data_IF_869353650210
#
_entry.id   IF_869353650210
#
_cell.length_a   1.000
_cell.length_b   1.000
_cell.length_c   1.000
_cell.angle_alpha   90.00
_cell.angle_beta   90.00
_cell.angle_gamma   90.00
#
_symmetry.space_group_name_H-M   'P 1'
#
loop_
_entity.id
_entity.type
_entity.pdbx_description
1 polymer ?
#
# COMPACT_ATOMS: atom_id res chain seq x y z
N UNK A 1 -11.03 30.33 -26.06
CA UNK A 1 -11.13 29.98 -24.47
C UNK A 1 -11.36 28.22 -24.45
N UNK A 2 -10.39 27.22 -24.15
CA UNK A 2 -10.19 26.00 -24.03
C UNK A 2 -11.08 25.76 -22.76
N UNK A 3 -12.56 25.19 -23.02
CA UNK A 3 -13.03 24.41 -21.80
C UNK A 3 -12.11 23.44 -21.40
N UNK A 4 -11.83 23.62 -19.95
CA UNK A 4 -11.32 22.51 -19.29
C UNK A 4 -11.85 21.50 -19.29
N UNK A 5 -11.21 20.84 -19.34
CA UNK A 5 -12.18 19.16 -18.85
C UNK A 5 -12.70 19.03 -17.64
N UNK A 6 -13.73 18.59 -17.68
CA UNK A 6 -14.30 18.50 -16.04
C UNK A 6 -13.38 17.36 -15.51
N UNK A 7 -13.14 17.63 -13.87
CA UNK A 7 -12.54 16.09 -13.42
C UNK A 7 -12.86 14.93 -13.41
N UNK A 8 -14.57 14.70 -13.58
CA UNK A 8 -15.07 13.74 -13.44
C UNK A 8 -14.74 13.04 -14.73
N UNK A 9 -14.48 13.73 -15.90
CA UNK A 9 -14.06 12.98 -17.53
C UNK A 9 -12.61 12.13 -16.96
N UNK A 10 -11.68 13.61 -16.31
CA UNK A 10 -10.25 12.95 -16.08
C UNK A 10 -9.92 11.30 -14.94
N UNK A 11 -11.32 11.81 -13.92
CA UNK A 11 -11.32 10.58 -13.40
C UNK A 11 -11.53 9.49 -14.21
N UNK A 12 -12.41 9.35 -14.90
CA UNK A 12 -13.14 8.27 -15.74
C UNK A 12 -12.34 7.63 -16.86
N UNK A 13 -11.61 8.29 -17.27
CA UNK A 13 -10.03 8.29 -18.02
C UNK A 13 -9.34 7.68 -17.33
N UNK A 14 -8.99 7.44 -16.24
CA UNK A 14 -7.73 6.97 -15.12
C UNK A 14 -8.69 5.48 -15.11
N UNK A 15 -9.85 5.70 -14.39
CA UNK A 15 -10.46 4.28 -14.23
C UNK A 15 -10.72 3.27 -15.39
N UNK A 16 -10.72 3.29 -16.71
CA UNK A 16 -10.42 2.92 -17.59
C UNK A 16 -9.26 2.72 -17.84
N UNK A 17 -8.04 3.47 -17.99
CA UNK A 17 -6.73 2.99 -17.88
C UNK A 17 -6.32 2.08 -16.81
N UNK A 18 -6.50 1.87 -15.61
CA UNK A 18 -6.65 1.02 -14.66
C UNK A 18 -6.97 -0.56 -15.35
N UNK A 19 -8.34 -0.66 -15.52
CA UNK A 19 -9.17 -1.61 -15.89
C UNK A 19 -8.83 -1.97 -17.21
N UNK A 20 -7.96 -1.39 -18.15
CA UNK A 20 -7.85 -1.81 -19.47
C UNK A 20 -6.28 -2.27 -19.69
N UNK A 21 -5.22 -2.23 -18.88
CA UNK A 21 -3.75 -2.10 -18.94
C UNK A 21 -3.98 -3.05 -17.58
N UNK A 22 -4.10 -4.60 -18.43
CA UNK A 22 -3.69 -5.56 -17.44
C UNK A 22 -2.75 -5.77 -16.61
N UNK A 23 -1.66 -5.03 -16.87
CA UNK A 23 -0.55 -5.18 -15.70
C UNK A 23 -0.71 -4.41 -14.77
N UNK A 24 -1.64 -3.46 -14.67
CA UNK A 24 -2.13 -2.55 -13.68
C UNK A 24 -3.68 -3.14 -12.83
N UNK A 25 -4.08 -3.65 -13.41
CA UNK A 25 -5.26 -4.71 -12.77
C UNK A 25 -4.58 -5.51 -12.10
N UNK A 26 -3.78 -6.63 -12.96
CA UNK A 26 -3.59 -7.72 -12.02
C UNK A 26 -2.46 -7.49 -10.97
N UNK A 27 -1.54 -6.06 -11.26
CA UNK A 27 -1.56 -5.67 -9.59
C UNK A 27 -2.21 -5.00 -8.92
N UNK A 28 -3.42 -4.77 -9.38
CA UNK A 28 -4.26 -4.45 -7.92
C UNK A 28 -5.08 -5.67 -7.63
N UNK A 29 -4.93 -6.66 -8.11
CA UNK A 29 -5.69 -7.99 -7.50
C UNK A 29 -5.21 -9.06 -7.17
N UNK A 30 -3.26 -8.57 -7.17
CA UNK A 30 -2.32 -9.61 -6.59
C UNK A 30 -2.21 -8.85 -5.06
N UNK A 31 -2.59 -7.82 -4.91
CA UNK A 31 -2.56 -7.27 -3.31
C UNK A 31 -3.56 -8.52 -2.47
N UNK A 32 -4.86 -8.06 -3.08
CA UNK A 32 -5.97 -9.20 -2.50
C UNK A 32 -5.45 -10.37 -2.29
N UNK A 33 -4.88 -11.22 -3.57
CA UNK A 33 -4.43 -12.61 -3.39
C UNK A 33 -3.19 -13.00 -2.82
N UNK A 34 -2.24 -12.11 -2.63
CA UNK A 34 -0.96 -12.64 -2.41
C UNK A 34 -1.56 -12.39 -0.65
N UNK A 35 -2.02 -11.30 -0.07
CA UNK A 35 -2.43 -11.24 1.26
C UNK A 35 -3.21 -12.50 1.93
N UNK A 36 -4.25 -12.39 1.41
CA UNK A 36 -5.88 -13.24 2.10
C UNK A 36 -4.80 -14.58 1.61
N UNK A 37 -4.29 -15.21 0.73
CA UNK A 37 -3.59 -16.48 0.09
C UNK A 37 -2.47 -17.03 1.06
N UNK A 38 -1.52 -16.33 1.38
CA UNK A 38 -0.31 -15.88 2.62
C UNK A 38 -1.14 -16.44 3.83
N UNK A 39 -2.28 -15.47 4.20
CA UNK A 39 -2.62 -15.89 5.42
C UNK A 39 -3.50 -16.65 5.94
N UNK A 40 -3.94 -17.18 4.73
CA UNK A 40 -4.86 -18.39 4.70
C UNK A 40 -3.95 -19.76 5.20
N UNK A 41 -2.83 -19.53 4.33
CA UNK A 41 -1.86 -20.64 4.19
C UNK A 41 -0.99 -20.62 5.24
N UNK A 42 -0.96 -19.87 5.89
CA UNK A 42 -0.04 -19.61 7.22
C UNK A 42 -0.74 -20.12 8.40
N UNK A 43 -2.15 -19.76 8.47
CA UNK A 43 -3.05 -19.81 9.19
C UNK A 43 -3.58 -21.52 9.54
N UNK A 44 -3.83 -22.13 8.07
CA UNK A 44 -3.92 -23.84 8.10
C UNK A 44 -2.68 -24.24 8.52
N UNK A 45 -1.28 -24.05 8.40
CA UNK A 45 -0.44 -24.68 8.70
C UNK A 45 -0.15 -24.26 9.99
N UNK A 46 -0.02 -23.03 10.49
CA UNK A 46 -0.16 -22.77 12.25
C UNK A 46 -0.64 -22.44 12.71
N UNK A 47 -2.23 -22.50 12.54
CA UNK A 47 -3.42 -21.73 13.27
C UNK A 47 -3.57 -23.11 14.06
N UNK A 48 -2.58 -24.30 14.37
CA UNK A 48 -3.44 -25.03 15.42
C UNK A 48 -2.34 -25.71 16.40
N UNK A 49 -1.16 -24.91 15.63
CA UNK A 49 0.36 -25.32 16.72
C UNK A 49 0.26 -24.98 17.55
N UNK A 50 1.65 -25.42 18.13
CA UNK A 50 1.64 -24.67 19.97
C UNK A 50 1.17 -22.91 19.40
N UNK A 51 1.08 -22.30 21.07
CA UNK A 51 0.81 -21.40 21.11
C UNK A 51 1.99 -20.31 21.09
N UNK A 52 2.10 -19.28 20.48
CA UNK A 52 3.29 -18.39 19.85
C UNK A 52 4.01 -18.87 18.62
N UNK A 53 3.83 -19.94 17.86
CA UNK A 53 4.20 -20.21 16.47
C UNK A 53 4.05 -19.43 15.27
N UNK A 54 2.91 -18.39 15.37
CA UNK A 54 2.99 -17.15 14.41
C UNK A 54 2.92 -15.82 15.02
N UNK A 55 4.15 -16.17 16.12
CA UNK A 55 4.39 -14.80 16.59
C UNK A 55 3.72 -14.47 18.23
N UNK A 56 4.39 -13.81 18.63
CA UNK A 56 3.77 -13.44 20.07
C UNK A 56 2.25 -12.72 20.63
N UNK A 57 2.26 -11.78 19.20
CA UNK A 57 1.26 -11.33 19.31
C UNK A 57 0.43 -11.28 18.28
N UNK A 58 -1.08 -12.01 19.19
CA UNK A 58 -2.02 -12.16 18.09
C UNK A 58 -2.57 -11.81 16.67
N UNK A 59 -2.77 -10.23 16.84
CA UNK A 59 -3.30 -9.19 16.03
C UNK A 59 -2.63 -9.29 15.10
N UNK A 60 -1.09 -9.16 15.42
CA UNK A 60 0.21 -9.33 14.21
C UNK A 60 0.27 -10.37 13.26
N UNK A 61 -0.06 -11.24 13.73
CA UNK A 61 -0.23 -12.79 13.41
C UNK A 61 -1.32 -12.84 12.58
N UNK A 62 -2.68 -12.38 12.65
CA UNK A 62 -3.62 -12.48 12.16
C UNK A 62 -3.47 -11.69 10.70
N UNK A 63 -2.63 -11.05 10.71
CA UNK A 63 -2.20 -9.89 9.22
C UNK A 63 -0.91 -10.58 8.75
N UNK A 64 -0.21 -11.93 9.20
CA UNK A 64 0.93 -11.99 8.49
C UNK A 64 1.32 -11.99 7.14
N UNK A 65 0.30 -12.36 6.01
CA UNK A 65 -0.11 -12.41 4.93
C UNK A 65 0.69 -10.70 4.49
N UNK A 66 0.01 -9.73 4.86
CA UNK A 66 0.27 -8.56 4.76
C UNK A 66 1.85 -8.44 4.34
N UNK A 67 3.10 -8.93 5.09
CA UNK A 67 4.46 -8.96 4.54
C UNK A 67 4.56 -8.91 3.37
N UNK A 68 3.68 -9.67 2.45
CA UNK A 68 3.40 -10.11 0.81
C UNK A 68 2.64 -8.93 0.29
N UNK A 69 1.21 -9.08 0.74
CA UNK A 69 0.53 -7.57 0.40
C UNK A 69 1.17 -6.41 -0.05
N UNK A 70 2.17 -6.35 1.06
CA UNK A 70 2.76 -4.74 0.99
C UNK A 70 4.04 -4.37 -0.13
N UNK A 71 4.06 -5.46 -0.97
CA UNK A 71 4.60 -5.57 -2.43
C UNK A 71 4.34 -5.58 -3.39
N UNK A 72 3.45 -6.27 -2.95
CA UNK A 72 1.81 -6.00 -3.93
C UNK A 72 1.14 -4.75 -4.11
N UNK A 73 1.43 -4.25 -3.34
CA UNK A 73 0.58 -2.72 -3.04
C UNK A 73 1.47 -1.79 -3.79
N UNK A 74 3.45 -1.97 -3.06
CA UNK A 74 4.07 -1.19 -4.31
C UNK A 74 3.92 -1.55 -5.33
N UNK A 75 4.24 -2.41 -5.79
CA UNK A 75 3.78 -3.13 -7.33
C UNK A 75 2.86 -2.48 -8.05
N UNK A 76 1.95 -2.34 -7.04
CA UNK A 76 0.28 -1.79 -7.99
C UNK A 76 0.66 0.12 -8.10
N UNK A 77 1.57 0.38 -7.24
CA UNK A 77 1.53 1.89 -7.11
C UNK A 77 2.75 1.93 -8.15
N UNK A 78 3.12 1.34 -7.97
CA UNK A 78 4.57 1.41 -9.15
C UNK A 78 4.13 1.64 -10.68
N UNK A 79 3.70 0.16 -10.93
CA UNK A 79 3.00 -0.01 -12.34
C UNK A 79 1.85 0.82 -13.17
N UNK A 80 0.82 1.32 -12.04
CA UNK A 80 -0.11 2.42 -12.96
C UNK A 80 0.80 4.05 -12.69
N UNK A 81 1.85 3.86 -12.10
CA UNK A 81 1.81 5.21 -12.38
C UNK A 81 3.12 5.29 -13.47
N UNK A 82 3.84 3.88 -13.31
CA UNK A 82 4.85 4.02 -14.77
C UNK A 82 4.60 4.01 -16.23
N UNK A 83 3.26 3.38 -16.08
CA UNK A 83 2.20 3.57 -17.65
C UNK A 83 2.42 4.78 -18.16
N UNK A 84 2.24 6.02 -17.52
CA UNK A 84 2.63 7.54 -18.10
C UNK A 84 3.97 7.85 -18.90
N UNK A 85 4.93 6.82 -18.05
CA UNK A 85 6.48 7.04 -18.66
C UNK A 85 7.52 6.36 -20.04
N UNK A 86 6.36 5.23 -19.86
CA UNK A 86 6.56 4.28 -21.09
C UNK A 86 5.67 4.90 -22.64
N UNK A 87 6.69 4.73 -23.72
CA UNK A 87 6.25 5.34 -24.71
C UNK A 87 5.86 6.80 -25.21
N UNK A 88 6.20 7.72 -24.38
CA UNK A 88 5.89 8.85 -24.02
C UNK A 88 4.62 9.48 -23.87
N UNK A 89 3.73 8.19 -23.50
CA UNK A 89 2.13 8.40 -22.86
C UNK A 89 2.25 9.62 -22.16
N UNK A 90 3.02 10.11 -21.34
CA UNK A 90 2.99 11.73 -20.59
C UNK A 90 2.85 12.74 -21.78
N UNK A 91 3.56 12.81 -22.44
CA UNK A 91 3.07 13.64 -23.30
C UNK A 91 1.04 13.93 -23.75
N UNK A 92 0.44 12.47 -24.02
CA UNK A 92 -0.11 12.27 -24.60
C UNK A 92 -1.17 12.66 -23.64
N UNK A 93 -1.24 12.34 -22.17
CA UNK A 93 -1.71 12.26 -21.10
C UNK A 93 -2.46 13.73 -20.96
N UNK A 94 -0.43 14.77 -21.07
CA UNK A 94 -1.17 16.29 -21.22
C UNK A 94 -1.19 17.01 -21.97
N UNK A 95 -1.35 16.23 -23.70
CA UNK A 95 -2.07 16.92 -24.63
C UNK A 95 -3.63 17.14 -24.39
N UNK A 96 -4.10 15.87 -23.68
CA UNK A 96 -5.60 15.87 -23.73
C UNK A 96 -5.93 16.52 -22.52
N UNK A 97 -4.85 16.73 -21.16
CA UNK A 97 -5.36 17.38 -20.00
C UNK A 97 -3.73 18.60 -19.58
N UNK A 98 -4.01 19.71 -19.92
CA UNK A 98 -3.16 20.53 -20.14
C UNK A 98 -2.27 20.90 -18.99
N UNK A 99 -3.45 20.76 -17.99
CA UNK A 99 -3.73 21.41 -16.38
C UNK A 99 -2.69 20.17 -15.63
N UNK A 100 -1.64 19.87 -15.47
CA UNK A 100 -0.58 19.48 -15.01
C UNK A 100 -0.82 18.47 -13.11
N UNK A 101 -1.75 19.50 -12.31
CA UNK A 101 -1.77 19.35 -11.26
C UNK A 101 -3.22 18.59 -11.22
N UNK A 102 -3.91 19.19 -12.22
CA UNK A 102 -5.15 18.22 -12.18
C UNK A 102 -5.16 17.12 -12.74
N UNK A 103 -4.25 17.06 -13.55
CA UNK A 103 -3.90 15.44 -13.97
C UNK A 103 -3.43 14.53 -13.01
N UNK A 104 -2.30 15.57 -12.12
CA UNK A 104 -1.53 14.36 -11.58
C UNK A 104 -2.63 14.18 -10.55
N UNK A 105 -3.53 14.84 -9.79
CA UNK A 105 -3.92 15.21 -7.67
C UNK A 105 -5.34 13.66 -8.92
N UNK A 106 -6.19 13.72 -10.16
CA UNK A 106 -6.97 13.24 -10.68
C UNK A 106 -6.49 11.60 -10.61
N UNK A 107 -5.06 11.18 -10.94
CA UNK A 107 -4.71 9.97 -11.14
C UNK A 107 -4.24 9.80 -9.72
N UNK A 108 -3.73 10.22 -9.08
CA UNK A 108 -3.57 9.49 -7.52
C UNK A 108 -4.26 9.80 -6.47
N UNK A 109 -5.47 9.97 -7.07
CA UNK A 109 -6.64 10.55 -6.01
C UNK A 109 -8.02 8.87 -6.74
N UNK A 110 -7.69 9.02 -7.63
CA UNK A 110 -8.12 7.47 -8.68
C UNK A 110 -7.43 6.14 -7.91
N UNK A 111 -6.14 6.45 -8.28
CA UNK A 111 -5.36 5.02 -7.69
C UNK A 111 -5.63 5.20 -6.31
N UNK A 112 -5.48 6.11 -5.35
CA UNK A 112 -5.68 5.82 -3.97
C UNK A 112 -6.67 5.45 -3.69
N UNK A 113 -8.38 5.75 -4.66
CA UNK A 113 -9.75 4.78 -3.88
C UNK A 113 -9.12 3.59 -4.60
N UNK A 114 -8.96 3.66 -5.76
CA UNK A 114 -8.73 1.69 -6.03
C UNK A 114 -8.03 1.37 -4.71
N UNK A 115 -6.59 1.67 -4.41
CA UNK A 115 -5.88 0.73 -3.32
C UNK A 115 -6.25 0.85 -2.00
N UNK A 116 -7.79 1.42 -1.58
CA UNK A 116 -8.28 1.73 -0.36
C UNK A 116 -9.56 0.96 -0.74
N UNK A 117 -10.37 0.45 -1.75
CA UNK A 117 -10.95 -0.24 -1.56
C UNK A 117 -10.76 -1.55 -1.63
N UNK A 118 -9.60 -1.89 -2.48
CA UNK A 118 -9.07 -3.16 -2.36
C UNK A 118 -8.22 -3.82 -1.28
N UNK A 119 -7.76 -2.49 -0.75
CA UNK A 119 -6.74 -2.69 0.63
C UNK A 119 -8.01 -2.94 1.98
N UNK A 120 -9.22 -2.60 1.67
CA UNK A 120 -9.96 -3.04 2.80
C UNK A 120 -10.48 -4.12 2.75
N UNK A 121 -11.04 -4.44 1.56
CA UNK A 121 -11.27 -5.83 1.05
C UNK A 121 -10.36 -6.98 1.38
N UNK A 122 -9.35 -6.77 1.17
CA UNK A 122 -8.01 -7.01 1.28
C UNK A 122 -8.04 -7.53 3.35
N UNK A 123 -7.82 -6.42 3.74
CA UNK A 123 -7.66 -6.89 5.11
C UNK A 123 -8.98 -6.99 6.24
N UNK A 124 -10.03 -7.02 5.48
CA UNK A 124 -11.61 -7.93 6.13
C UNK A 124 -11.42 -9.72 5.69
N UNK A 125 -10.97 -9.43 4.22
CA UNK A 125 -10.96 -11.09 3.66
C UNK A 125 -9.72 -11.66 4.72
N UNK A 126 -8.81 -11.22 5.02
CA UNK A 126 -7.18 -11.21 5.23
C UNK A 126 -7.31 -11.79 6.85
N UNK A 127 -8.56 -10.62 7.82
CA UNK A 127 -8.87 -11.66 8.96
C UNK A 127 -9.76 -12.63 9.03
N UNK A 128 -10.77 -12.59 8.18
CA UNK A 128 -11.72 -13.83 8.24
C UNK A 128 -10.96 -14.72 7.71
N UNK A 129 -10.50 -15.21 6.76
CA UNK A 129 -9.52 -16.29 5.95
C UNK A 129 -8.92 -16.97 7.40
N UNK A 130 -8.27 -16.22 7.59
CA UNK A 130 -7.09 -16.19 8.88
C UNK A 130 -8.12 -16.91 10.03
N UNK A 131 -8.88 -16.12 10.51
CA UNK A 131 -9.65 -16.47 11.87
C UNK A 131 -10.31 -18.32 11.82
N UNK A 132 -10.87 -18.23 10.37
CA UNK A 132 -11.60 -19.38 10.43
C UNK A 132 -10.87 -20.47 10.33
N UNK A 133 -9.60 -20.09 9.95
CA UNK A 133 -8.21 -21.44 10.31
C UNK A 133 -7.80 -21.94 11.52
N UNK A 134 -7.87 -21.18 12.10
CA UNK A 134 -7.57 -20.53 14.34
C UNK A 134 -8.08 -21.33 14.87
N UNK A 135 -8.98 -22.39 14.70
CA UNK A 135 -9.99 -22.89 15.61
C UNK A 135 -10.16 -22.23 17.39
N UNK A 136 -9.66 -22.83 18.17
CA UNK A 136 -10.37 -22.20 19.23
C UNK A 136 -9.32 -20.72 19.86
N UNK A 137 -8.45 -20.47 19.33
CA UNK A 137 -7.30 -19.64 18.88
C UNK A 137 -7.71 -17.93 18.17
N UNK A 138 -9.11 -18.43 17.45
CA UNK A 138 -9.53 -17.52 16.48
C UNK A 138 -10.28 -16.01 17.44
N UNK A 139 -9.17 -14.88 16.74
CA UNK A 139 -9.70 -14.03 17.51
C UNK A 139 -11.44 -13.34 16.64
N UNK A 140 -12.34 -12.60 17.52
CA UNK A 140 -13.51 -12.01 16.87
C UNK A 140 -13.05 -10.60 16.37
N UNK A 141 -14.33 -10.55 15.60
CA UNK A 141 -14.05 -9.04 15.68
C UNK A 141 -14.69 -8.18 16.48
N UNK A 142 -15.45 -8.46 17.83
CA UNK A 142 -15.33 -7.63 19.03
C UNK A 142 -14.52 -7.31 19.67
N UNK A 143 -13.21 -8.05 19.24
CA UNK A 143 -12.10 -7.99 20.18
C UNK A 143 -11.48 -6.75 20.07
N UNK A 144 -10.49 -6.60 21.13
CA UNK A 144 -9.89 -5.13 21.21
C UNK A 144 -9.11 -4.82 20.09
N UNK A 145 -9.02 -3.71 19.13
CA UNK A 145 -8.33 -3.76 18.55
C UNK A 145 -8.62 -4.82 17.18
N UNK A 146 -9.85 -5.68 17.11
CA UNK A 146 -9.64 -6.27 15.54
C UNK A 146 -10.34 -5.38 14.40
N UNK A 147 -11.20 -4.43 14.41
CA UNK A 147 -11.61 -3.77 13.91
C UNK A 147 -10.51 -2.24 13.08
N UNK A 148 -9.94 -2.47 14.77
CA UNK A 148 -8.89 -1.06 14.11
C UNK A 148 -7.28 -2.09 13.55
N UNK A 149 -7.79 -3.23 13.02
CA UNK A 149 -6.19 -3.60 12.75
C UNK A 149 -7.07 -4.38 10.90
N UNK A 150 -8.15 -4.46 10.97
CA UNK A 150 -8.87 -4.27 9.56
C UNK A 150 -8.75 -3.44 8.90
N UNK A 151 -9.26 -1.72 9.17
CA UNK A 151 -9.12 -1.03 8.75
C UNK A 151 -7.77 -0.68 8.67
N UNK A 152 -6.94 -0.89 9.56
CA UNK A 152 -5.56 -0.22 9.53
C UNK A 152 -4.81 -0.95 8.32
N UNK A 153 -5.20 -2.48 7.99
CA UNK A 153 -4.72 -3.15 7.39
C UNK A 153 -4.91 -2.46 5.42
N UNK A 154 -5.82 -1.72 5.17
CA UNK A 154 -6.32 -1.47 4.18
C UNK A 154 -5.87 0.25 4.10
N UNK A 155 -6.14 0.77 5.22
CA UNK A 155 -5.03 1.90 5.02
C UNK A 155 -3.77 2.24 4.68
N UNK A 156 -3.09 1.21 5.75
CA UNK A 156 -1.85 0.30 5.28
C UNK A 156 -0.98 0.43 3.88
N UNK A 157 -1.57 -0.72 3.29
CA UNK A 157 -2.28 -1.16 2.09
C UNK A 157 -1.84 0.19 0.47
N UNK A 158 -2.90 1.17 0.87
CA UNK A 158 -2.95 2.16 0.32
C UNK A 158 -2.08 3.39 0.11
N UNK A 159 -1.45 3.47 1.54
CA UNK A 159 -0.30 4.76 1.69
C UNK A 159 0.85 3.93 1.11
N UNK A 160 0.78 2.54 1.25
CA UNK A 160 1.91 2.10 0.37
C UNK A 160 2.10 1.95 -0.79
N UNK A 161 0.81 1.86 -1.40
CA UNK A 161 1.04 1.74 -2.67
C UNK A 161 0.70 3.18 -3.34
N UNK A 162 0.33 4.31 -2.72
CA UNK A 162 0.57 5.90 -2.89
C UNK A 162 2.20 6.39 -2.67
N UNK A 163 2.44 5.81 -2.04
CA UNK A 163 4.13 6.36 -1.60
C UNK A 163 4.97 5.40 -3.04
N UNK A 164 4.75 4.40 -3.33
CA UNK A 164 5.44 3.45 -4.53
C UNK A 164 4.95 4.55 -5.90
N UNK A 165 3.68 5.05 -5.45
CA UNK A 165 3.22 6.01 -6.94
C UNK A 165 4.55 7.29 -7.23
N UNK A 166 4.17 7.92 -5.87
CA UNK A 166 4.77 9.16 -5.41
C UNK A 166 6.28 8.83 -5.95
N UNK A 167 6.89 7.92 -5.55
CA UNK A 167 8.64 7.53 -5.79
C UNK A 167 8.74 7.52 -7.05
N UNK A 168 7.62 7.04 -7.80
CA UNK A 168 7.40 6.52 -9.42
C UNK A 168 7.54 7.78 -10.23
N UNK A 169 6.61 8.76 -9.90
CA UNK A 169 6.29 9.54 -10.42
C UNK A 169 7.93 10.89 -10.51
N UNK A 170 8.42 10.59 -9.10
CA UNK A 170 9.60 11.33 -8.84
C UNK A 170 10.96 10.70 -9.88
N UNK A 171 11.25 9.65 -10.03
CA UNK A 171 12.10 8.85 -10.52
C UNK A 171 11.92 8.86 -12.01
N UNK A 172 10.53 8.74 -12.86
CA UNK A 172 10.14 8.53 -13.98
C UNK A 172 10.23 6.72 -14.45
N UNK A 173 10.79 5.71 -13.28
CA UNK A 173 10.79 4.48 -13.49
C UNK A 173 9.92 3.73 -12.49
N UNK A 174 9.05 3.14 -12.71
CA UNK A 174 8.78 1.69 -11.89
C UNK A 174 9.93 0.63 -11.58
N UNK A 175 10.39 0.33 -12.47
CA UNK A 175 11.40 -0.53 -12.35
C UNK A 175 12.77 0.05 -10.82
N UNK A 176 12.81 0.87 -11.65
CA UNK A 176 13.95 1.54 -10.39
C UNK A 176 13.30 1.62 -8.48
N UNK A 177 11.65 2.15 -8.75
CA UNK A 177 11.30 2.11 -7.59
C UNK A 177 11.08 0.52 -6.85
N UNK A 178 10.94 -0.40 -7.57
CA UNK A 178 10.95 -1.83 -7.52
C UNK A 178 11.99 -2.26 -6.82
N UNK A 179 12.98 -1.55 -7.82
CA UNK A 179 14.37 -2.24 -6.99
C UNK A 179 15.08 -1.64 -5.92
N UNK A 180 14.47 -0.67 -5.54
CA UNK A 180 14.66 0.32 -4.30
C UNK A 180 14.05 -0.47 -3.13
N UNK A 181 12.39 -0.05 -3.51
CA UNK A 181 11.68 0.32 -2.51
C UNK A 181 11.63 -1.06 -1.43
N UNK A 182 11.48 -2.42 -2.83
CA UNK A 182 11.66 -3.94 -2.02
C UNK A 182 12.67 -4.28 -1.09
N UNK A 183 13.78 -4.15 -1.48
CA UNK A 183 15.20 -4.44 -0.91
C UNK A 183 14.90 -3.73 0.91
N UNK A 184 14.69 -2.60 0.56
CA UNK A 184 14.63 -1.46 1.40
C UNK A 184 13.11 -2.17 2.89
N UNK A 185 12.38 -2.34 2.46
CA UNK A 185 11.22 -2.78 3.13
C UNK A 185 11.34 -4.16 3.46
N UNK A 186 12.58 -4.88 2.76
CA UNK A 186 12.41 -6.66 3.06
C UNK A 186 13.71 -6.28 3.79
N UNK A 187 15.14 -5.80 3.47
CA UNK A 187 16.32 -5.93 4.49
C UNK A 187 16.75 -4.71 4.91
N UNK A 188 16.63 -3.58 5.21
CA UNK A 188 16.64 -2.53 5.49
C UNK A 188 16.43 -2.34 7.42
N UNK A 189 14.65 -2.53 6.86
CA UNK A 189 13.85 -2.73 8.21
C UNK A 189 14.17 -3.59 8.97
N UNK A 190 14.81 -5.09 8.36
CA UNK A 190 15.06 -6.31 9.20
C UNK A 190 16.50 -6.02 10.18
N UNK A 191 17.53 -5.37 9.30
CA UNK A 191 18.48 -5.19 9.98
C UNK A 191 18.46 -3.69 11.29
N UNK A 192 17.58 -2.73 10.74
CA UNK A 192 17.93 -1.95 11.42
C UNK A 192 16.69 -2.13 12.81
N UNK A 193 15.82 -2.51 12.88
CA UNK A 193 14.57 -3.13 13.33
C UNK A 193 15.37 -3.92 14.72
N UNK A 194 16.19 -4.39 14.07
CA UNK A 194 17.17 -5.58 15.31
C UNK A 194 18.47 -5.01 15.69
N UNK A 195 19.02 -3.92 15.18
CA UNK A 195 20.50 -3.36 15.16
C UNK A 195 20.19 -1.72 16.30
N UNK A 196 19.20 -1.05 15.34
CA UNK A 196 18.81 0.60 15.84
C UNK A 196 17.48 0.75 16.46
N UNK A 197 17.66 0.73 18.05
CA UNK A 197 16.89 0.52 18.89
C UNK A 197 15.94 2.08 19.02
N UNK A 198 14.79 2.46 18.08
CA UNK A 198 14.57 3.94 18.32
C UNK A 198 14.34 4.74 17.01
N UNK A 199 15.12 4.43 15.88
CA UNK A 199 14.74 4.70 14.47
C UNK A 199 13.69 3.76 13.45
N UNK A 200 14.13 2.53 13.81
CA UNK A 200 13.65 1.16 12.86
C UNK A 200 11.88 1.36 13.12
N UNK A 201 11.18 2.33 14.17
CA UNK A 201 10.20 2.23 14.43
C UNK A 201 9.78 3.48 13.38
N UNK A 202 10.28 4.40 13.02
CA UNK A 202 9.61 5.65 12.40
C UNK A 202 10.13 4.91 10.47
N UNK A 203 10.65 3.64 10.21
CA UNK A 203 10.35 2.80 8.87
C UNK A 203 8.76 3.24 8.70
N UNK A 204 8.54 3.32 7.17
CA UNK A 204 7.12 3.45 6.76
C UNK A 204 6.39 1.82 6.84
N UNK A 205 7.31 0.74 6.69
CA UNK A 205 6.54 -0.12 6.65
C UNK A 205 6.55 -0.99 7.97
N UNK A 206 7.32 -0.80 9.13
CA UNK A 206 7.59 -0.80 10.58
C UNK A 206 6.45 0.23 11.40
N UNK A 207 6.22 1.49 10.96
CA UNK A 207 5.52 2.34 11.53
C UNK A 207 3.94 2.00 10.98
N UNK A 208 3.59 1.97 9.60
CA UNK A 208 2.38 1.61 9.43
C UNK A 208 2.02 0.58 9.62
N UNK A 209 2.68 -0.68 10.40
CA UNK A 209 2.25 -2.03 10.99
C UNK A 209 1.54 -1.99 12.29
N UNK A 210 1.99 -0.58 13.02
CA UNK A 210 1.58 -0.31 14.61
C UNK A 210 -0.28 -0.73 14.15
N UNK A 211 -0.94 -0.57 13.19
CA UNK A 211 -1.96 -0.51 13.53
C UNK A 211 -2.96 -2.26 13.75
N UNK A 212 -1.71 -2.75 13.41
CA UNK A 212 -2.29 -4.39 13.44
C UNK A 212 -1.61 -5.32 14.89
N UNK A 213 -0.45 -4.17 15.87
CA UNK A 213 -0.43 -4.92 16.60
C UNK A 213 -1.12 -4.46 17.83
N UNK A 214 -1.41 -5.54 19.29
CA UNK A 214 -2.37 -5.81 20.08
C UNK A 214 -1.70 -4.71 20.97
N UNK A 215 -0.17 -4.75 21.16
CA UNK A 215 0.74 -3.42 21.81
C UNK A 215 1.52 -2.79 21.00
N UNK A 216 1.88 -1.29 22.01
CA UNK A 216 2.64 -0.73 21.07
C UNK A 216 4.15 -0.87 20.98
N UNK A 217 4.62 -0.96 19.53
CA UNK A 217 5.87 -1.29 19.44
C UNK A 217 7.00 0.17 19.65
N UNK A 218 7.58 -0.06 20.39
CA UNK A 218 8.19 1.12 20.97
C UNK A 218 7.49 2.38 21.55
N UNK A 219 7.32 3.58 21.08
CA UNK A 219 7.23 4.86 21.80
C UNK A 219 5.59 4.85 20.99
N UNK A 220 5.46 4.77 19.35
CA UNK A 220 4.70 4.95 18.75
C UNK A 220 3.01 4.05 18.79
N UNK A 221 2.28 4.88 19.03
CA UNK A 221 1.24 4.48 19.22
C UNK A 221 0.28 4.02 17.41
N UNK A 222 -0.75 2.82 17.76
CA UNK A 222 -1.34 2.83 16.18
C UNK A 222 -1.42 3.71 15.53
N UNK A 223 -2.39 4.94 15.90
CA UNK A 223 -2.49 6.04 15.08
C UNK A 223 -1.27 6.58 14.87
N UNK A 224 -0.60 6.77 15.35
CA UNK A 224 1.09 7.93 15.14
C UNK A 224 1.95 6.93 14.37
N UNK A 225 2.42 6.01 14.14
CA UNK A 225 2.75 4.83 13.24
C UNK A 225 2.01 5.03 11.86
N UNK A 226 0.77 5.25 11.86
CA UNK A 226 -0.29 4.96 10.36
C UNK A 226 0.38 6.84 9.98
N UNK A 227 0.18 7.47 11.18
CA UNK A 227 0.31 9.04 10.91
C UNK A 227 2.11 9.15 10.15
N UNK A 228 3.11 8.35 10.15
CA UNK A 228 4.25 8.38 10.16
C UNK A 228 4.41 7.82 8.70
N UNK A 229 3.90 6.76 8.31
CA UNK A 229 3.87 6.28 6.81
C UNK A 229 3.29 7.23 5.87
N UNK A 230 2.18 7.98 6.77
CA UNK A 230 0.70 9.08 5.67
C UNK A 230 1.99 10.15 5.68
N UNK A 231 3.07 10.45 6.64
CA UNK A 231 3.52 11.70 5.99
C UNK A 231 4.84 11.25 5.15
N UNK A 232 5.35 9.92 5.33
CA UNK A 232 5.95 9.09 3.71
C UNK A 232 5.79 9.18 2.70
N UNK A 233 4.45 8.60 2.41
CA UNK A 233 3.62 8.84 1.54
C UNK A 233 3.51 10.43 0.72
N UNK A 234 2.59 11.17 1.69
CA UNK A 234 2.35 12.51 1.34
C UNK A 234 4.02 13.27 0.76
N UNK A 235 4.94 13.17 1.37
CA UNK A 235 6.38 13.68 0.85
C UNK A 235 6.24 12.77 -0.32
N UNK A 236 6.30 11.44 -0.35
CA UNK A 236 6.67 11.12 -2.09
C UNK A 236 5.63 11.44 -3.42
N UNK A 237 4.29 11.58 -2.73
CA UNK A 237 3.11 12.47 -3.67
C UNK A 237 3.56 13.80 -3.63
N UNK A 238 4.01 14.46 -3.14
CA UNK A 238 4.53 16.15 -2.95
C UNK A 238 5.46 15.94 -3.87
N UNK A 239 6.62 15.23 -3.71
CA UNK A 239 7.59 14.89 -4.71
C UNK A 239 7.29 14.66 -5.87
N UNK A 240 6.55 14.03 -6.34
CA UNK A 240 6.31 13.49 -7.63
C UNK A 240 5.70 14.51 -8.40
N UNK A 241 4.33 15.28 -7.60
CA UNK A 241 3.85 16.49 -8.09
C UNK A 241 4.91 17.00 -8.19
N UNK A 242 5.62 17.60 -7.59
CA UNK A 242 6.62 18.94 -7.92
C UNK A 242 7.55 18.36 -9.20
N UNK A 243 7.77 17.04 -9.10
CA UNK A 243 8.67 16.58 -10.34
C UNK A 243 7.69 16.50 -11.27
N UNK A 244 6.37 16.57 -11.88
CA UNK A 244 5.69 16.02 -12.82
C UNK A 244 5.02 17.80 -13.13
N UNK A 245 5.10 18.39 -12.58
CA UNK A 245 4.99 20.16 -12.52
C UNK A 245 6.27 20.82 -13.23
N UNK A 246 7.19 20.39 -12.99
CA UNK A 246 8.78 21.31 -13.61
C UNK A 246 9.48 20.77 -14.24
N UNK A 247 9.29 19.02 -14.27
CA UNK A 247 10.29 18.61 -15.44
C UNK A 247 9.46 18.28 -16.81
N UNK A 248 10.10 19.27 -17.91
CA UNK A 248 9.29 19.29 -18.88
C UNK A 248 8.81 17.59 -19.44
N UNK A 249 8.02 16.93 -20.24
CA UNK A 249 8.01 16.19 -20.78
C UNK A 249 8.13 15.63 -22.27
#
# INVERSE_FOLDING_TARGET
MSAALPTTAVLHSEWIKIRSLRGTFWSLISVLVATVGIQALTAAALGRAEEGSMGEDPLLAAFYGLNFGQIAAIAFGATAFSAEFHNGALRTSLTAVPDRTRFYLSKSSMLGALALVAGQLTGLLTFVAGQALMGERALELGDPGAVRAVVGCGLYLTLMALFAAGLTAVLRSGVAVLSILIPFVVMVSFIVGSAASGVGQFMPDRAGQAMMRSQSYGDLGPWAGLGVLALWAGVAVLGGWLAVRRRDA
#
